data_IF_205250855793
#
_entry.id   IF_205250855793
#
_cell.length_a   1.000
_cell.length_b   1.000
_cell.length_c   1.000
_cell.angle_alpha   90.00
_cell.angle_beta   90.00
_cell.angle_gamma   90.00
#
_symmetry.space_group_name_H-M   'P 1'
#
loop_
_entity.id
_entity.type
_entity.pdbx_description
1 polymer ?
#
# COMPACT_ATOMS: atom_id res chain seq x y z
N UNK A 1 12.81 50.01 -21.33
CA UNK A 1 12.81 48.78 -22.26
C UNK A 1 13.29 47.33 -21.60
N UNK A 2 12.86 46.93 -21.34
CA UNK A 2 13.03 45.32 -20.75
C UNK A 2 11.65 44.76 -19.66
N UNK A 3 10.94 44.14 -20.62
CA UNK A 3 9.84 43.38 -19.83
C UNK A 3 9.67 42.19 -18.86
N UNK A 4 9.23 42.38 -17.55
CA UNK A 4 8.73 42.19 -16.43
C UNK A 4 8.13 40.98 -16.32
N UNK A 5 8.63 39.49 -16.21
CA UNK A 5 8.68 38.64 -15.65
C UNK A 5 7.08 38.33 -15.12
N UNK A 6 5.93 37.77 -14.86
CA UNK A 6 4.76 37.44 -13.97
C UNK A 6 5.03 36.62 -13.34
N UNK A 7 5.63 36.49 -12.10
CA UNK A 7 5.75 35.12 -11.21
C UNK A 7 3.97 34.75 -11.01
N UNK A 8 3.84 33.39 -11.27
CA UNK A 8 2.19 33.17 -10.61
C UNK A 8 2.33 32.93 -9.06
N UNK A 9 1.66 33.89 -7.98
CA UNK A 9 2.24 33.73 -6.76
C UNK A 9 0.61 32.13 -6.39
N UNK A 10 0.72 31.34 -5.98
CA UNK A 10 -0.18 30.48 -5.64
C UNK A 10 0.13 29.45 -4.58
N UNK A 11 1.33 29.67 -3.27
CA UNK A 11 1.54 28.70 -2.35
C UNK A 11 0.65 29.32 -0.96
N UNK A 12 -0.73 28.36 -0.82
CA UNK A 12 -1.66 27.99 0.58
C UNK A 12 -0.89 28.04 1.52
N UNK A 13 -0.63 28.84 1.64
CA UNK A 13 -0.01 29.24 3.43
C UNK A 13 -0.64 29.35 4.77
N UNK A 14 -1.03 28.45 5.61
CA UNK A 14 -2.09 28.02 6.09
C UNK A 14 -1.61 28.90 7.47
N UNK A 15 -2.07 29.58 7.91
CA UNK A 15 -1.76 30.54 9.49
C UNK A 15 -3.21 30.76 9.87
N UNK A 16 -3.61 30.08 11.11
CA UNK A 16 -4.81 30.56 11.63
C UNK A 16 -5.07 30.59 13.53
N UNK A 17 -5.57 31.75 13.29
CA UNK A 17 -5.62 32.25 15.04
C UNK A 17 -6.41 31.24 15.79
N UNK A 18 -5.88 31.31 17.26
CA UNK A 18 -6.45 30.91 18.26
C UNK A 18 -7.88 31.04 18.48
N UNK A 19 -9.08 30.25 18.59
CA UNK A 19 -10.25 30.11 19.41
C UNK A 19 -10.34 28.89 20.28
N UNK A 20 -10.69 29.19 21.58
CA UNK A 20 -11.50 28.77 22.30
C UNK A 20 -12.98 27.61 22.49
N UNK A 21 -12.95 26.83 22.58
CA UNK A 21 -14.02 25.86 22.91
C UNK A 21 -15.10 25.83 23.14
N UNK A 22 -16.88 26.34 22.71
CA UNK A 22 -17.83 25.47 23.90
C UNK A 22 -18.93 24.53 22.86
N UNK A 23 -19.52 23.58 24.03
CA UNK A 23 -20.56 22.87 23.44
C UNK A 23 -21.25 22.42 23.35
N UNK A 24 -22.07 22.41 22.27
CA UNK A 24 -23.75 22.24 22.31
C UNK A 24 -24.09 21.43 21.04
N UNK A 25 -24.92 20.31 20.61
CA UNK A 25 -25.36 19.34 20.76
C UNK A 25 -26.04 18.64 20.07
N UNK A 26 -25.84 17.19 20.08
CA UNK A 26 -26.20 16.26 18.73
C UNK A 26 -27.69 16.49 17.80
N UNK A 27 -27.29 17.03 16.82
CA UNK A 27 -28.34 16.48 15.57
C UNK A 27 -27.44 16.40 14.18
N UNK A 28 -27.87 15.43 13.92
CA UNK A 28 -27.15 14.79 12.63
C UNK A 28 -27.51 15.12 11.87
N UNK A 29 -26.62 16.38 10.73
CA UNK A 29 -27.07 17.10 9.72
C UNK A 29 -26.97 16.12 8.49
N UNK A 30 -27.61 16.16 7.35
CA UNK A 30 -27.06 15.99 5.78
C UNK A 30 -26.15 16.26 5.23
N UNK A 31 -24.81 16.11 6.10
CA UNK A 31 -23.30 16.19 5.90
C UNK A 31 -22.95 14.51 5.46
N UNK A 32 -24.28 13.83 5.49
CA UNK A 32 -23.17 12.46 5.04
C UNK A 32 -23.37 11.75 3.78
N UNK A 33 -24.14 12.79 2.44
CA UNK A 33 -24.51 11.85 1.29
C UNK A 33 -23.23 11.48 0.48
N UNK A 34 -22.45 12.19 0.48
CA UNK A 34 -20.61 11.18 -0.22
C UNK A 34 -20.31 10.44 0.18
N UNK A 35 -20.16 10.50 1.46
CA UNK A 35 -20.06 9.01 2.86
C UNK A 35 -21.07 8.03 2.24
N UNK A 36 -22.53 8.21 2.38
CA UNK A 36 -23.46 7.32 1.81
C UNK A 36 -23.15 6.70 0.48
N UNK A 37 -23.28 7.34 -0.30
CA UNK A 37 -22.90 7.13 -1.86
C UNK A 37 -22.03 6.46 -2.27
N UNK A 38 -20.78 6.74 -1.42
CA UNK A 38 -19.46 5.93 -2.20
C UNK A 38 -19.25 4.85 -0.97
N UNK A 39 -19.44 4.90 0.74
CA UNK A 39 -18.74 3.82 1.08
C UNK A 39 -20.45 3.39 2.27
N UNK A 40 -21.49 3.77 2.47
CA UNK A 40 -22.05 2.70 3.49
C UNK A 40 -23.41 2.05 3.17
N UNK A 41 -23.19 1.09 2.10
CA UNK A 41 -24.20 -0.15 1.91
C UNK A 41 -23.49 -1.22 2.58
N UNK A 42 -22.75 -1.28 3.51
CA UNK A 42 -22.08 -2.10 4.03
C UNK A 42 -23.03 -2.26 5.52
N UNK A 43 -24.43 -3.31 5.60
CA UNK A 43 -25.47 -3.26 6.28
C UNK A 43 -24.87 -3.63 7.86
N UNK A 44 -25.54 -2.35 8.36
CA UNK A 44 -25.20 -2.43 10.21
C UNK A 44 -25.78 -3.50 10.73
N UNK A 45 -25.82 -4.64 9.86
CA UNK A 45 -26.18 -6.05 10.57
C UNK A 45 -25.07 -6.78 10.28
N UNK A 46 -23.62 -6.45 10.04
CA UNK A 46 -22.66 -7.08 10.21
C UNK A 46 -21.89 -7.56 11.89
N UNK A 47 -23.04 -7.15 12.45
CA UNK A 47 -22.08 -7.28 13.98
C UNK A 47 -22.15 -9.12 14.01
N UNK A 48 -20.99 -9.87 14.38
CA UNK A 48 -20.59 -10.76 14.63
C UNK A 48 -20.45 -11.82 13.47
N UNK A 49 -19.59 -12.03 13.04
CA UNK A 49 -18.64 -13.19 11.94
C UNK A 49 -17.46 -12.81 12.13
N UNK A 50 -16.76 -13.47 13.55
CA UNK A 50 -15.15 -13.62 13.12
C UNK A 50 -14.88 -14.41 12.73
N UNK A 51 -14.71 -14.99 11.45
CA UNK A 51 -13.69 -15.06 10.24
C UNK A 51 -12.64 -14.31 10.69
N UNK A 52 -11.39 -14.88 10.87
CA UNK A 52 -10.23 -13.81 10.89
C UNK A 52 -10.24 -13.23 9.59
N UNK A 53 -10.91 -12.22 9.26
CA UNK A 53 -10.45 -11.41 7.75
C UNK A 53 -9.56 -10.59 7.38
N UNK A 54 -8.60 -11.09 6.73
CA UNK A 54 -7.80 -10.33 5.96
C UNK A 54 -7.98 -9.14 5.19
N UNK A 55 -7.69 -8.06 6.01
CA UNK A 55 -8.27 -6.55 5.52
C UNK A 55 -7.13 -6.55 4.00
N UNK A 56 -7.72 -6.08 3.03
CA UNK A 56 -7.02 -6.24 2.20
C UNK A 56 -6.83 -4.33 1.53
N UNK A 57 -5.73 -3.79 1.52
CA UNK A 57 -6.10 -2.75 0.52
C UNK A 57 -5.85 -2.47 -0.68
N UNK A 58 -6.56 -1.72 -1.19
CA UNK A 58 -7.36 -1.83 -2.79
C UNK A 58 -7.15 -0.14 -3.13
N UNK A 59 -7.56 0.26 -4.55
CA UNK A 59 -7.39 1.70 -4.90
C UNK A 59 -8.49 1.68 -5.91
N UNK A 60 -9.16 3.11 -5.40
CA UNK A 60 -10.42 3.55 -6.56
C UNK A 60 -9.51 5.09 -7.20
N UNK A 61 -9.51 5.02 -8.48
CA UNK A 61 -9.14 6.18 -9.11
C UNK A 61 -9.97 7.14 -9.62
N UNK A 62 -10.23 8.50 -9.60
CA UNK A 62 -11.31 9.06 -10.06
C UNK A 62 -10.27 10.37 -10.87
N UNK A 63 -10.12 10.06 -12.84
CA UNK A 63 -9.43 10.92 -13.19
C UNK A 63 -10.46 11.73 -13.83
N UNK A 64 -10.83 13.37 -12.70
CA UNK A 64 -11.30 14.49 -13.58
C UNK A 64 -10.51 15.33 -14.68
N UNK A 65 -11.04 15.26 -16.20
CA UNK A 65 -10.77 15.96 -17.21
C UNK A 65 -11.10 17.53 -16.64
N UNK A 66 -9.98 18.43 -17.05
CA UNK A 66 -10.37 19.43 -17.32
C UNK A 66 -10.65 20.48 -15.99
N UNK A 67 -10.42 19.76 -14.60
CA UNK A 67 -10.66 20.21 -13.85
C UNK A 67 -9.98 20.45 -12.76
N UNK A 68 -9.96 21.59 -11.76
CA UNK A 68 -8.78 22.24 -10.72
C UNK A 68 -9.10 21.61 -9.62
N UNK A 69 -8.50 21.47 -8.29
CA UNK A 69 -9.01 21.07 -7.30
C UNK A 69 -9.66 22.60 -6.76
N UNK A 70 -9.64 23.62 -7.26
CA UNK A 70 -10.32 24.74 -6.71
C UNK A 70 -11.93 24.82 -7.40
N UNK A 71 -12.28 24.02 -8.30
CA UNK A 71 -13.45 23.27 -9.01
C UNK A 71 -14.20 22.88 -8.56
N UNK A 72 -13.89 21.97 -6.69
CA UNK A 72 -14.30 21.19 -6.11
C UNK A 72 -15.61 21.45 -5.49
N UNK A 73 -16.81 21.40 -5.41
CA UNK A 73 -18.08 21.73 -4.52
C UNK A 73 -17.49 22.00 -2.82
N UNK A 74 -17.65 23.30 -2.27
CA UNK A 74 -17.10 23.69 -0.98
C UNK A 74 -17.92 22.23 -0.21
N UNK A 75 -18.83 21.53 -0.19
CA UNK A 75 -19.07 20.46 0.75
C UNK A 75 -17.56 19.50 0.36
N UNK A 76 -17.66 18.71 -0.80
CA UNK A 76 -16.89 18.07 -1.09
C UNK A 76 -15.29 18.17 -0.61
N UNK A 77 -15.19 19.47 -0.82
CA UNK A 77 -13.37 19.75 -0.49
C UNK A 77 -13.63 19.63 1.24
N UNK A 78 -13.91 20.19 1.63
CA UNK A 78 -14.40 20.05 3.23
C UNK A 78 -14.32 18.82 4.16
N UNK A 79 -15.37 18.07 3.27
CA UNK A 79 -15.36 16.05 3.35
C UNK A 79 -13.99 15.75 3.32
N UNK A 80 -12.88 16.02 2.07
CA UNK A 80 -11.96 15.73 1.54
C UNK A 80 -10.68 15.79 2.82
N UNK A 81 -10.70 17.43 3.37
CA UNK A 81 -10.03 17.62 4.02
C UNK A 81 -10.47 16.86 5.67
N UNK A 82 -11.58 17.13 5.94
CA UNK A 82 -11.73 16.39 7.36
C UNK A 82 -12.06 15.05 7.25
N UNK A 83 -11.63 14.72 6.32
CA UNK A 83 -10.98 12.97 5.98
C UNK A 83 -9.84 12.82 6.59
N UNK A 84 -9.29 13.64 5.65
CA UNK A 84 -7.86 13.80 5.77
C UNK A 84 -7.04 14.02 7.41
N UNK A 85 -7.78 14.49 7.65
CA UNK A 85 -7.52 14.96 9.13
C UNK A 85 -7.90 13.96 10.29
N UNK A 86 -9.25 13.16 10.07
CA UNK A 86 -9.75 12.28 11.24
C UNK A 86 -9.22 10.55 11.08
N UNK A 87 -9.09 10.50 9.58
CA UNK A 87 -9.00 8.78 9.32
C UNK A 87 -7.64 8.47 8.62
N UNK A 88 -6.36 8.99 8.54
CA UNK A 88 -5.36 8.82 7.89
C UNK A 88 -4.61 7.47 7.94
N UNK A 89 -5.13 6.71 8.67
CA UNK A 89 -4.58 5.49 8.55
C UNK A 89 -5.14 4.62 7.25
N UNK A 90 -6.06 4.55 7.03
CA UNK A 90 -7.00 3.89 5.61
C UNK A 90 -6.82 4.41 4.49
N UNK A 91 -6.35 5.79 4.30
CA UNK A 91 -6.66 6.52 2.92
C UNK A 91 -5.80 7.03 2.60
N UNK A 92 -4.68 7.16 1.78
CA UNK A 92 -3.95 7.79 1.29
C UNK A 92 -4.42 8.49 -0.40
N UNK A 93 -4.33 9.79 -0.41
CA UNK A 93 -4.77 10.41 -1.75
C UNK A 93 -3.81 11.62 -2.24
N UNK A 94 -3.58 11.24 -3.61
CA UNK A 94 -2.79 12.54 -4.28
C UNK A 94 -3.36 13.12 -5.30
N UNK A 95 -2.98 14.36 -5.64
CA UNK A 95 -3.21 15.14 -6.98
C UNK A 95 -2.39 15.79 -7.89
N UNK A 96 -2.72 15.51 -9.07
CA UNK A 96 -1.57 16.26 -10.18
C UNK A 96 -2.58 17.93 -10.88
N UNK A 97 -1.29 18.58 -11.41
CA UNK A 97 -1.49 19.60 -11.99
C UNK A 97 -2.58 19.40 -13.73
N UNK A 98 -2.80 19.83 -14.31
CA UNK A 98 -3.26 19.67 -15.50
C UNK A 98 -4.40 19.13 -15.91
N UNK A 99 -4.79 17.35 -15.08
CA UNK A 99 -6.39 17.22 -14.71
C UNK A 99 -6.21 16.36 -13.21
N UNK A 100 -7.16 16.82 -12.20
CA UNK A 100 -7.47 16.40 -10.88
C UNK A 100 -7.52 15.07 -10.99
N UNK A 101 -6.33 14.46 -10.78
CA UNK A 101 -6.41 12.58 -10.42
C UNK A 101 -6.60 12.29 -8.93
N UNK A 102 -7.72 12.16 -8.57
CA UNK A 102 -7.73 11.62 -6.97
C UNK A 102 -7.37 10.08 -6.95
N UNK A 103 -6.47 9.91 -6.23
CA UNK A 103 -6.66 8.31 -6.04
C UNK A 103 -6.68 7.60 -4.24
N UNK A 104 -7.62 6.76 -3.90
CA UNK A 104 -8.20 6.50 -3.07
C UNK A 104 -7.63 5.37 -2.44
N UNK A 105 -6.10 5.10 -1.59
CA UNK A 105 -6.20 3.91 -0.94
C UNK A 105 -7.17 3.30 0.02
N UNK A 106 -7.63 2.52 0.13
CA UNK A 106 -8.19 2.27 1.06
C UNK A 106 -8.34 0.41 1.70
N UNK A 107 -8.11 -0.14 2.74
CA UNK A 107 -8.26 -1.49 3.60
C UNK A 107 -9.43 -1.38 3.87
N UNK A 108 -9.83 -2.87 3.64
CA UNK A 108 -11.46 -2.99 3.69
C UNK A 108 -11.37 -4.60 3.53
N UNK A 109 -12.00 -5.27 3.93
CA UNK A 109 -12.41 -7.06 3.91
C UNK A 109 -12.71 -7.23 2.70
N UNK A 110 -12.37 -8.57 2.15
CA UNK A 110 -12.20 -8.82 0.76
C UNK A 110 -13.29 -8.82 0.16
N UNK A 111 -14.85 -9.42 1.35
CA UNK A 111 -16.20 -8.61 0.52
C UNK A 111 -16.77 -7.61 0.56
N UNK A 112 -16.10 -6.69 1.25
CA UNK A 112 -16.42 -5.30 1.26
C UNK A 112 -16.11 -4.53 -0.34
N UNK A 113 -15.03 -4.85 -0.63
CA UNK A 113 -13.97 -4.82 -2.20
C UNK A 113 -15.08 -5.59 -3.08
N UNK A 114 -15.59 -6.74 -2.64
CA UNK A 114 -16.14 -7.52 -4.06
C UNK A 114 -17.50 -7.03 -4.23
N UNK A 115 -18.40 -6.50 -3.09
CA UNK A 115 -19.48 -5.42 -2.97
C UNK A 115 -19.07 -4.17 -3.66
N UNK A 116 -18.09 -3.67 -3.38
CA UNK A 116 -17.71 -2.06 -3.91
C UNK A 116 -17.89 -2.08 -5.30
N UNK A 117 -17.01 -3.21 -5.77
CA UNK A 117 -16.92 -3.45 -7.16
C UNK A 117 -17.89 -4.25 -7.94
N UNK A 118 -18.88 -4.68 -7.49
CA UNK A 118 -20.04 -5.35 -8.17
C UNK A 118 -21.15 -4.32 -7.78
N UNK A 119 -21.35 -3.49 -6.95
CA UNK A 119 -22.46 -2.36 -7.33
C UNK A 119 -21.84 -1.13 -7.43
N UNK A 120 -20.80 -0.80 -8.32
CA UNK A 120 -19.89 0.18 -8.80
C UNK A 120 -20.87 1.01 -9.40
N UNK A 121 -21.79 0.44 -10.52
CA UNK A 121 -22.43 1.16 -11.24
C UNK A 121 -23.32 1.73 -10.80
N UNK A 122 -24.19 1.10 -9.61
CA UNK A 122 -25.33 1.87 -8.97
C UNK A 122 -25.00 3.25 -8.32
N UNK A 123 -23.78 2.83 -7.36
CA UNK A 123 -22.94 3.74 -6.24
C UNK A 123 -22.99 5.27 -7.65
N UNK A 124 -22.41 4.94 -8.71
CA UNK A 124 -22.28 6.16 -9.56
C UNK A 124 -23.37 7.10 -10.29
N UNK A 125 -24.24 6.31 -10.21
CA UNK A 125 -25.82 6.46 -10.61
C UNK A 125 -25.97 7.31 -9.61
N UNK A 126 -25.87 6.89 -8.26
CA UNK A 126 -26.53 8.05 -7.19
C UNK A 126 -25.16 9.22 -7.09
N UNK A 127 -24.09 8.83 -7.54
CA UNK A 127 -23.14 10.17 -7.33
C UNK A 127 -24.01 10.96 -8.40
N UNK A 128 -23.68 10.58 -9.45
CA UNK A 128 -24.19 11.55 -10.67
C UNK A 128 -26.06 12.34 -10.18
N UNK A 129 -26.38 11.53 -9.69
CA UNK A 129 -27.66 11.68 -8.84
C UNK A 129 -28.19 12.66 -7.61
N UNK A 130 -26.73 13.07 -7.10
CA UNK A 130 -26.93 13.84 -5.56
C UNK A 130 -27.09 15.25 -5.68
N UNK A 131 -27.12 16.17 -4.51
CA UNK A 131 -27.52 17.37 -4.65
C UNK A 131 -26.48 18.06 -5.36
N UNK A 132 -24.83 17.26 -4.88
CA UNK A 132 -24.06 18.16 -6.17
C UNK A 132 -23.95 17.25 -7.40
N UNK A 133 -24.78 16.70 -8.38
CA UNK A 133 -24.40 16.13 -9.61
C UNK A 133 -24.46 17.18 -10.60
N UNK A 134 -24.30 18.58 -10.57
CA UNK A 134 -24.03 19.41 -11.11
C UNK A 134 -22.26 19.35 -11.65
N UNK A 135 -21.74 19.01 -10.41
CA UNK A 135 -19.93 18.53 -10.93
C UNK A 135 -19.82 17.36 -10.98
N UNK A 136 -20.96 16.57 -10.70
CA UNK A 136 -20.20 14.82 -11.44
C UNK A 136 -20.61 14.92 -13.00
N UNK A 137 -22.11 15.77 -13.08
CA UNK A 137 -22.93 15.59 -14.58
C UNK A 137 -21.70 16.10 -15.60
N UNK A 138 -21.25 17.38 -14.99
CA UNK A 138 -20.15 18.21 -16.18
C UNK A 138 -19.04 17.64 -16.14
N UNK A 139 -18.31 17.85 -17.48
CA UNK A 139 -17.08 17.11 -18.21
C UNK A 139 -16.89 15.75 -18.35
N UNK A 140 -15.97 15.50 -18.25
CA UNK A 140 -15.64 14.12 -18.43
C UNK A 140 -14.75 13.56 -17.15
N UNK A 141 -15.46 12.58 -16.28
CA UNK A 141 -14.61 11.68 -15.50
C UNK A 141 -14.22 10.15 -15.89
N UNK A 142 -13.27 10.11 -15.56
CA UNK A 142 -12.82 8.39 -15.21
C UNK A 142 -12.74 8.12 -14.02
N UNK A 143 -13.36 6.77 -13.71
CA UNK A 143 -13.30 5.97 -12.33
C UNK A 143 -13.23 4.74 -12.42
N UNK A 144 -11.71 4.57 -12.19
CA UNK A 144 -11.31 3.08 -11.83
C UNK A 144 -11.37 2.46 -10.55
N UNK A 145 -11.88 1.00 -10.63
CA UNK A 145 -11.84 0.26 -9.11
C UNK A 145 -11.56 -0.86 -9.77
N UNK A 146 -10.42 -1.75 -9.10
CA UNK A 146 -9.22 -2.51 -9.77
C UNK A 146 -9.48 -2.79 -11.35
N UNK A 147 -10.04 -3.76 -11.43
CA UNK A 147 -10.08 -3.88 -13.25
C UNK A 147 -11.19 -3.07 -13.63
N UNK A 148 -12.04 -2.66 -13.09
CA UNK A 148 -13.71 -2.46 -13.64
C UNK A 148 -13.03 -0.44 -13.82
N UNK A 149 -13.63 -0.25 -14.90
CA UNK A 149 -12.97 0.95 -15.47
C UNK A 149 -14.83 1.82 -15.90
N UNK A 150 -14.99 3.26 -15.55
CA UNK A 150 -15.77 3.36 -15.89
C UNK A 150 -16.01 5.04 -16.85
N UNK A 151 -16.77 5.21 -17.93
CA UNK A 151 -16.40 6.60 -18.07
C UNK A 151 -18.00 7.45 -17.64
N UNK A 152 -17.56 8.83 -17.46
CA UNK A 152 -19.10 9.31 -16.97
C UNK A 152 -18.74 10.88 -17.99
N UNK A 153 -19.62 11.12 -18.63
CA UNK A 153 -19.73 11.97 -19.37
C UNK A 153 -20.96 12.44 -19.93
N UNK A 154 -21.17 14.26 -19.27
CA UNK A 154 -22.89 14.70 -19.54
C UNK A 154 -23.68 13.65 -18.91
N UNK A 155 -23.50 13.41 -17.64
CA UNK A 155 -24.32 12.97 -16.73
C UNK A 155 -24.42 11.21 -17.43
N UNK A 156 -24.03 10.62 -18.22
CA UNK A 156 -24.03 9.20 -18.61
C UNK A 156 -22.92 8.83 -18.55
N UNK A 157 -23.11 7.45 -17.76
CA UNK A 157 -22.47 6.45 -17.63
C UNK A 157 -22.02 5.39 -18.44
N UNK A 158 -21.02 5.08 -18.96
CA UNK A 158 -20.50 4.27 -19.51
C UNK A 158 -19.42 2.87 -18.86
N UNK A 159 -20.09 1.79 -18.76
CA UNK A 159 -18.58 0.63 -18.52
C UNK A 159 -18.00 0.77 -20.09
N UNK A 160 -16.53 0.96 -20.10
CA UNK A 160 -15.14 0.85 -20.64
C UNK A 160 -15.11 -0.84 -20.44
N UNK A 161 -16.06 -1.95 -21.39
CA UNK A 161 -15.70 -3.18 -21.65
C UNK A 161 -14.08 -2.76 -22.51
N UNK A 162 -13.28 -3.82 -21.36
CA UNK A 162 -11.63 -3.52 -22.21
C UNK A 162 -11.37 -4.71 -23.24
N UNK A 163 -12.51 -4.20 -24.70
CA UNK A 163 -12.42 -5.24 -25.59
C UNK A 163 -10.80 -4.95 -26.58
N UNK A 164 -10.27 -3.91 -26.46
CA UNK A 164 -8.46 -4.13 -26.99
C UNK A 164 -7.90 -3.56 -25.83
N UNK A 165 -7.38 -4.46 -25.30
CA UNK A 165 -6.12 -4.98 -24.33
C UNK A 165 -4.35 -4.44 -24.86
N UNK A 166 -4.55 -4.86 -26.28
CA UNK A 166 -3.65 -5.38 -27.06
C UNK A 166 -2.92 -4.00 -27.27
N UNK A 167 -2.88 -2.47 -27.61
CA UNK A 167 -2.24 -1.32 -27.65
C UNK A 167 -2.04 -0.29 -26.53
N UNK A 168 -2.53 -0.50 -25.36
CA UNK A 168 -2.33 0.13 -24.12
C UNK A 168 -1.13 -0.42 -23.45
N UNK A 169 -0.15 0.67 -22.81
CA UNK A 169 1.13 0.09 -21.45
C UNK A 169 0.69 -0.68 -20.32
N UNK A 170 1.36 -1.53 -20.38
CA UNK A 170 1.14 -2.22 -18.89
C UNK A 170 2.44 -2.70 -18.89
N UNK A 171 2.93 -2.02 -17.45
CA UNK A 171 3.48 -2.77 -16.46
C UNK A 171 3.94 -3.92 -15.99
N UNK A 172 4.63 -4.59 -15.79
CA UNK A 172 4.49 -6.21 -15.51
C UNK A 172 4.95 -6.25 -14.01
N UNK A 173 6.56 -5.53 -14.40
CA UNK A 173 7.71 -5.57 -13.02
C UNK A 173 8.50 -4.32 -13.25
N UNK A 174 9.34 -3.66 -11.71
CA UNK A 174 10.09 -2.57 -12.13
C UNK A 174 11.42 -3.42 -10.88
N UNK A 175 11.87 -3.13 -11.22
CA UNK A 175 13.32 -3.56 -10.82
C UNK A 175 14.46 -2.60 -10.65
N UNK A 176 15.04 -2.58 -9.39
CA UNK A 176 14.71 -2.80 -7.92
C UNK A 176 13.39 -2.57 -7.69
N UNK A 177 12.85 -3.77 -6.43
CA UNK A 177 11.76 -2.95 -6.29
C UNK A 177 11.87 -2.28 -5.10
N UNK A 178 12.87 -2.12 -4.75
CA UNK A 178 12.91 -1.66 -3.46
C UNK A 178 14.40 -0.70 -3.72
N UNK A 179 14.55 1.23 -3.24
CA UNK A 179 15.54 1.87 -3.58
C UNK A 179 16.11 2.24 -2.02
N UNK A 180 17.62 2.57 -1.89
CA UNK A 180 18.19 2.89 -0.90
C UNK A 180 17.61 4.46 -0.71
N UNK A 181 17.23 4.89 0.56
CA UNK A 181 16.92 6.11 0.89
C UNK A 181 18.01 7.27 0.65
N UNK A 182 18.09 8.44 -0.22
CA UNK A 182 18.53 9.32 -0.70
C UNK A 182 19.82 9.02 -1.38
N UNK A 183 19.80 7.79 -2.16
CA UNK A 183 20.21 7.39 -3.40
C UNK A 183 19.77 7.78 -4.57
N UNK A 184 19.97 8.10 -5.53
CA UNK A 184 19.90 7.81 -7.15
C UNK A 184 19.72 6.08 -7.70
N UNK A 185 19.00 6.07 -7.92
CA UNK A 185 18.68 4.71 -8.81
C UNK A 185 18.21 4.86 -9.90
N UNK A 186 19.10 3.39 -10.84
CA UNK A 186 18.07 3.30 -11.83
C UNK A 186 17.29 2.00 -12.13
N UNK A 187 16.00 2.72 -12.35
CA UNK A 187 15.11 1.08 -12.36
C UNK A 187 14.76 0.72 -13.58
N UNK A 188 14.65 -0.35 -13.91
CA UNK A 188 14.39 -0.99 -15.38
C UNK A 188 13.06 -1.84 -15.06
N UNK A 189 12.07 -1.26 -16.01
CA UNK A 189 10.87 -1.34 -15.99
C UNK A 189 10.51 -2.30 -17.48
N UNK A 190 9.19 -3.80 -16.67
CA UNK A 190 9.79 -4.49 -17.75
C UNK A 190 7.80 -4.50 -17.90
N UNK A 191 7.15 -4.33 -19.10
CA UNK A 191 6.21 -4.37 -19.66
C UNK A 191 5.99 -4.43 -21.23
N UNK A 192 4.49 -4.96 -21.66
CA UNK A 192 4.59 -4.58 -22.93
C UNK A 192 3.71 -3.52 -23.51
N UNK A 193 3.96 -3.00 -24.83
CA UNK A 193 3.36 -2.09 -25.28
C UNK A 193 4.17 -0.25 -24.37
N UNK A 194 5.34 -0.46 -23.90
CA UNK A 194 5.70 0.59 -23.00
C UNK A 194 6.45 1.96 -24.19
N UNK A 195 6.68 1.31 -25.43
CA UNK A 195 7.73 1.68 -26.02
C UNK A 195 6.36 3.06 -27.27
N UNK A 196 5.22 3.02 -26.72
CA UNK A 196 4.05 3.54 -27.95
C UNK A 196 4.30 4.84 -27.88
N UNK A 197 4.55 5.76 -28.67
CA UNK A 197 4.75 7.09 -29.00
C UNK A 197 3.23 7.97 -28.15
N UNK A 198 4.30 8.69 -27.11
CA UNK A 198 3.22 9.45 -26.52
C UNK A 198 3.19 9.29 -24.42
N UNK A 199 3.66 7.62 -24.57
CA UNK A 199 4.00 7.53 -23.50
C UNK A 199 4.56 7.82 -22.65
N UNK A 200 3.94 8.19 -20.97
CA UNK A 200 4.47 8.55 -20.40
C UNK A 200 5.05 8.10 -19.11
N UNK A 201 6.15 8.43 -18.38
CA UNK A 201 7.09 7.41 -17.51
C UNK A 201 6.89 8.43 -16.33
N UNK A 202 6.18 8.05 -14.98
CA UNK A 202 6.44 9.28 -13.85
C UNK A 202 6.38 8.01 -12.73
N UNK A 203 7.03 9.28 -11.62
CA UNK A 203 7.81 8.52 -10.23
C UNK A 203 7.20 9.88 -9.39
N UNK A 204 6.00 9.20 -8.92
CA UNK A 204 4.99 9.59 -7.39
C UNK A 204 6.02 9.51 -6.37
N UNK A 205 6.27 10.53 -5.17
CA UNK A 205 6.70 10.50 -4.23
C UNK A 205 6.65 11.68 -2.89
N UNK A 206 6.14 11.48 -2.05
CA UNK A 206 5.72 11.98 -1.35
C UNK A 206 4.87 13.47 -1.68
N UNK A 207 4.11 13.42 -2.56
CA UNK A 207 3.12 14.29 -3.57
C UNK A 207 3.99 14.93 -4.40
N UNK A 208 5.25 14.87 -4.79
CA UNK A 208 5.93 15.55 -5.71
C UNK A 208 6.16 14.48 -7.08
N UNK A 209 6.17 14.59 -8.42
CA UNK A 209 6.12 14.65 -9.57
C UNK A 209 7.43 14.50 -10.16
N UNK A 210 8.19 13.31 -9.87
CA UNK A 210 9.27 13.39 -11.43
C UNK A 210 9.25 13.01 -12.58
N UNK A 211 9.66 13.77 -13.56
CA UNK A 211 9.88 13.40 -15.07
C UNK A 211 10.81 13.04 -15.89
N UNK A 212 12.05 12.95 -15.17
CA UNK A 212 12.70 12.70 -15.74
C UNK A 212 13.51 11.52 -16.74
N UNK A 213 13.16 11.18 -17.65
CA UNK A 213 14.19 10.91 -18.96
C UNK A 213 14.14 9.38 -18.47
N UNK A 214 13.66 8.96 -19.89
CA UNK A 214 13.61 7.39 -20.14
C UNK A 214 15.32 7.31 -20.77
N UNK A 215 16.35 6.90 -19.72
CA UNK A 215 17.63 6.95 -19.94
C UNK A 215 17.88 6.47 -21.33
N UNK A 216 17.25 4.95 -22.12
CA UNK A 216 17.60 4.33 -22.91
C UNK A 216 17.26 3.64 -22.95
N UNK A 217 16.57 3.04 -24.30
CA UNK A 217 15.71 1.56 -24.74
C UNK A 217 16.77 0.80 -24.88
N UNK A 218 16.70 -0.48 -23.79
CA UNK A 218 17.70 -1.60 -24.41
C UNK A 218 16.64 -2.39 -25.27
N UNK A 219 17.12 -2.39 -26.46
CA UNK A 219 17.01 -3.36 -27.72
C UNK A 219 17.85 -4.84 -27.41
N UNK A 220 17.33 -5.93 -26.96
CA UNK A 220 17.19 -7.08 -27.12
C UNK A 220 18.59 -7.44 -28.49
N UNK A 221 19.27 -7.57 -28.26
CA UNK A 221 20.54 -8.25 -29.29
C UNK A 221 20.22 -9.95 -28.49
N UNK A 222 19.34 -10.96 -28.44
CA UNK A 222 19.81 -11.57 -28.21
C UNK A 222 19.27 -12.82 -29.09
N UNK A 223 20.15 -13.53 -29.64
CA UNK A 223 20.08 -14.68 -31.21
C UNK A 223 19.53 -15.88 -30.60
N UNK A 224 18.75 -15.50 -29.35
CA UNK A 224 17.74 -16.64 -28.78
C UNK A 224 16.80 -16.50 -28.80
N UNK A 225 16.23 -15.57 -28.75
CA UNK A 225 15.06 -15.09 -28.49
C UNK A 225 13.46 -16.04 -28.84
N UNK A 226 13.31 -17.38 -27.64
CA UNK A 226 11.80 -17.96 -27.90
C UNK A 226 10.64 -17.32 -28.03
N UNK A 227 10.61 -16.45 -29.11
CA UNK A 227 8.89 -16.22 -29.47
C UNK A 227 7.61 -15.48 -28.28
N UNK A 228 8.40 -14.40 -27.31
CA UNK A 228 7.27 -13.71 -26.80
C UNK A 228 7.61 -12.48 -27.36
N UNK A 229 7.17 -11.95 -28.34
CA UNK A 229 7.61 -10.79 -28.66
C UNK A 229 7.04 -9.32 -28.44
N UNK A 230 6.09 -9.55 -27.07
CA UNK A 230 6.17 -8.29 -26.20
C UNK A 230 6.21 -7.69 -25.75
N UNK A 231 7.58 -7.89 -25.02
CA UNK A 231 7.93 -7.55 -23.69
C UNK A 231 8.87 -6.33 -23.78
N UNK A 232 8.72 -5.62 -23.55
CA UNK A 232 9.64 -4.27 -23.71
C UNK A 232 10.40 -3.78 -22.37
N UNK A 233 11.73 -3.21 -22.39
CA UNK A 233 12.19 -2.81 -21.27
C UNK A 233 12.65 -1.50 -21.36
N UNK A 234 12.68 -0.62 -20.50
CA UNK A 234 12.58 0.83 -20.24
C UNK A 234 13.26 1.21 -18.82
N UNK A 235 14.91 2.15 -19.33
CA UNK A 235 15.03 2.66 -17.69
C UNK A 235 14.66 3.50 -17.77
N UNK A 236 14.31 4.01 -16.53
CA UNK A 236 13.76 5.12 -15.33
C UNK A 236 14.77 5.21 -14.28
N UNK A 237 15.34 6.82 -14.20
CA UNK A 237 15.93 7.06 -13.28
C UNK A 237 15.08 7.68 -12.08
N UNK A 238 15.24 7.51 -10.62
CA UNK A 238 14.62 7.67 -9.65
C UNK A 238 15.71 8.32 -8.36
N UNK A 239 15.30 9.25 -7.91
CA UNK A 239 15.66 9.68 -6.61
C UNK A 239 15.37 8.76 -5.52
N UNK A 240 15.79 8.48 -4.33
CA UNK A 240 15.36 8.01 -2.92
C UNK A 240 15.26 8.71 -2.39
N UNK A 241 14.84 9.84 -2.34
CA UNK A 241 14.29 11.29 -1.61
C UNK A 241 15.67 11.53 -0.89
N UNK A 242 15.01 12.75 0.41
CA UNK A 242 15.76 12.72 1.70
C UNK A 242 16.52 11.42 2.31
N UNK A 243 17.62 11.41 2.74
CA UNK A 243 18.34 10.18 3.39
C UNK A 243 17.57 10.15 4.75
N UNK A 244 17.59 8.93 4.95
CA UNK A 244 16.97 8.61 6.18
C UNK A 244 15.12 8.67 6.20
N UNK A 245 14.39 8.76 5.18
CA UNK A 245 13.02 8.89 5.33
C UNK A 245 13.05 7.45 4.37
N UNK A 246 12.21 6.72 5.14
CA UNK A 246 11.47 5.76 4.38
C UNK A 246 9.70 5.73 3.75
N UNK A 247 9.74 4.98 3.17
CA UNK A 247 8.34 5.05 2.32
C UNK A 247 8.35 4.10 1.24
N UNK A 248 7.36 4.63 0.12
CA UNK A 248 7.38 4.42 -1.16
C UNK A 248 7.66 5.44 -2.00
N UNK A 249 7.98 5.10 -3.18
CA UNK A 249 7.13 5.32 -4.55
C UNK A 249 6.56 5.02 -5.44
N UNK A 250 5.51 5.57 -6.36
CA UNK A 250 5.01 4.90 -7.50
C UNK A 250 5.54 5.49 -9.36
N UNK A 251 5.62 3.88 -9.53
CA UNK A 251 5.89 3.80 -11.17
C UNK A 251 5.50 3.92 -12.06
N UNK A 252 4.89 4.86 -12.66
CA UNK A 252 3.56 4.95 -13.46
C UNK A 252 3.27 5.20 -14.76
N UNK A 253 3.30 4.33 -15.45
CA UNK A 253 3.14 4.25 -17.36
C UNK A 253 1.78 4.67 -17.62
N UNK A 254 1.90 5.65 -18.02
CA UNK A 254 0.35 6.42 -18.77
C UNK A 254 0.53 6.57 -20.22
N UNK A 255 -0.45 6.53 -20.87
CA UNK A 255 -1.01 6.45 -22.25
C UNK A 255 -2.37 6.84 -22.12
N UNK A 256 -2.43 7.81 -22.55
CA UNK A 256 -3.68 8.58 -23.18
C UNK A 256 -4.82 8.58 -21.79
N UNK A 257 -5.72 7.09 -21.51
CA UNK A 257 -6.30 7.22 -20.60
C UNK A 257 -6.50 6.02 -19.32
N UNK A 258 -5.58 5.29 -19.59
CA UNK A 258 -5.16 4.22 -18.81
C UNK A 258 -3.73 4.72 -18.43
N UNK A 259 -3.93 3.96 -17.08
CA UNK A 259 -2.59 4.01 -16.06
C UNK A 259 -2.41 3.27 -15.27
N UNK A 260 -1.19 2.57 -15.89
CA UNK A 260 -0.62 1.29 -14.78
C UNK A 260 0.54 1.85 -13.78
N UNK A 261 0.23 1.34 -12.85
CA UNK A 261 1.27 1.56 -11.32
C UNK A 261 1.64 1.11 -10.74
N UNK A 262 2.84 0.64 -10.28
CA UNK A 262 3.60 -0.09 -9.54
C UNK A 262 4.65 0.07 -8.34
N UNK A 263 4.61 -0.28 -7.22
CA UNK A 263 4.79 0.28 -5.86
C UNK A 263 6.41 -0.29 -5.85
N UNK A 264 7.08 1.27 -5.40
CA UNK A 264 9.01 1.02 -4.93
C UNK A 264 8.86 1.62 -3.74
N UNK A 265 9.72 0.15 -2.44
CA UNK A 265 9.78 1.29 -1.76
C UNK A 265 11.32 1.89 -1.15
N UNK A 266 11.12 2.72 -0.45
CA UNK A 266 12.23 3.41 0.10
C UNK A 266 12.65 3.12 1.54
N UNK A 267 13.92 2.60 1.62
CA UNK A 267 14.07 1.62 2.83
C UNK A 267 15.53 1.86 2.83
N UNK A 268 16.16 1.55 3.84
CA UNK A 268 17.54 1.28 4.42
C UNK A 268 18.00 0.44 3.25
N UNK A 269 19.48 0.56 3.23
CA UNK A 269 20.35 -0.98 2.33
C UNK A 269 19.89 -2.28 2.88
N UNK A 270 19.88 -2.64 3.96
CA UNK A 270 19.56 -3.76 4.79
C UNK A 270 17.92 -4.61 3.97
N UNK A 271 17.14 -3.74 3.95
CA UNK A 271 15.80 -3.42 4.14
C UNK A 271 15.40 -4.29 2.88
N UNK A 272 16.68 -2.92 1.53
CA UNK A 272 16.63 -3.24 0.65
C UNK A 272 16.73 -4.84 -0.19
N UNK A 273 18.13 -5.24 0.56
CA UNK A 273 18.74 -6.51 -0.12
C UNK A 273 17.59 -7.56 0.36
N UNK A 274 16.99 -7.61 1.84
CA UNK A 274 15.99 -8.54 2.17
C UNK A 274 14.81 -8.69 0.53
N UNK A 275 13.95 -7.64 0.76
CA UNK A 275 13.32 -7.41 -0.74
C UNK A 275 13.15 -7.93 -1.80
N UNK A 276 14.66 -8.05 -2.44
CA UNK A 276 15.45 -8.18 -3.62
C UNK A 276 14.69 -9.83 -4.09
N UNK A 277 14.27 -10.55 -2.52
CA UNK A 277 14.12 -12.10 -3.04
C UNK A 277 12.32 -11.76 -3.65
N UNK A 278 11.55 -10.89 -3.45
CA UNK A 278 10.45 -10.92 -4.24
C UNK A 278 10.20 -10.73 -5.86
N UNK A 279 11.37 -9.98 -6.11
CA UNK A 279 11.80 -9.71 -7.38
C UNK A 279 11.75 -10.97 -8.42
N UNK A 280 12.86 -12.21 -7.51
CA UNK A 280 12.42 -12.87 -8.71
C UNK A 280 10.75 -14.32 -8.67
N UNK A 281 9.98 -13.79 -7.10
CA UNK A 281 8.61 -14.29 -7.44
C UNK A 281 7.80 -13.45 -8.44
N UNK A 282 8.33 -12.62 -8.37
CA UNK A 282 7.29 -11.52 -9.13
C UNK A 282 7.41 -11.82 -11.29
N UNK A 283 9.28 -12.15 -11.32
CA UNK A 283 9.60 -12.06 -12.46
C UNK A 283 8.78 -13.84 -12.71
N UNK A 284 8.90 -14.80 -12.17
CA UNK A 284 8.52 -16.22 -12.27
C UNK A 284 7.40 -16.60 -12.53
N UNK A 285 6.26 -15.33 -11.69
CA UNK A 285 4.70 -15.44 -11.74
C UNK A 285 4.38 -14.25 -13.51
N UNK A 286 5.46 -13.70 -13.90
CA UNK A 286 5.28 -12.93 -15.49
C UNK A 286 5.36 -13.74 -16.26
N UNK A 287 6.18 -14.78 -16.20
CA UNK A 287 7.12 -16.14 -17.52
C UNK A 287 5.93 -16.84 -17.36
N UNK A 288 5.12 -17.14 -16.52
CA UNK A 288 4.15 -18.43 -16.25
C UNK A 288 2.78 -18.27 -16.97
N UNK A 289 2.25 -16.89 -17.47
CA UNK A 289 1.28 -15.88 -17.80
C UNK A 289 1.30 -15.65 -19.26
N UNK A 290 3.25 -15.88 -19.66
CA UNK A 290 3.18 -15.73 -21.30
C UNK A 290 2.89 -17.27 -21.89
N UNK A 291 2.74 -18.51 -21.06
CA UNK A 291 3.03 -19.47 -22.07
C UNK A 291 1.23 -19.87 -22.47
N UNK A 292 0.06 -19.42 -21.64
CA UNK A 292 -1.01 -19.53 -21.95
C UNK A 292 -1.82 -18.99 -22.94
N UNK A 293 -2.23 -19.58 -24.53
CA UNK A 293 -2.70 -19.48 -25.87
C UNK A 293 -3.87 -18.60 -24.98
N UNK A 294 -4.17 -17.26 -25.91
CA UNK A 294 -4.99 -15.96 -25.73
C UNK A 294 -6.60 -16.49 -25.71
N UNK A 295 -6.85 -17.96 -26.14
CA UNK A 295 -8.14 -18.57 -26.40
C UNK A 295 -9.08 -18.72 -25.48
N UNK A 296 -9.03 -18.50 -24.18
CA UNK A 296 -10.32 -18.68 -23.28
C UNK A 296 -10.32 -17.78 -22.02
N UNK A 297 -10.76 -16.53 -22.88
CA UNK A 297 -11.49 -15.81 -21.70
C UNK A 297 -12.97 -15.66 -21.72
N UNK A 298 -12.63 -16.52 -21.00
CA UNK A 298 -14.29 -17.31 -20.53
C UNK A 298 -14.50 -18.80 -19.41
N UNK A 299 -13.67 -18.89 -18.67
CA UNK A 299 -14.29 -19.30 -17.42
C UNK A 299 -12.90 -19.44 -16.21
N UNK A 300 -14.08 -19.62 -15.26
CA UNK A 300 -13.23 -19.81 -13.61
C UNK A 300 -12.32 -20.60 -13.40
N UNK A 301 -11.87 -20.30 -11.83
CA UNK A 301 -10.93 -21.14 -11.17
C UNK A 301 -9.54 -21.17 -11.35
N UNK A 302 -8.98 -21.31 -12.69
CA UNK A 302 -7.72 -21.75 -12.65
C UNK A 302 -6.36 -20.24 -12.40
N UNK A 303 -6.41 -19.22 -13.22
CA UNK A 303 -6.00 -17.87 -13.18
C UNK A 303 -5.88 -17.40 -11.93
N UNK A 304 -6.18 -17.73 -10.45
CA UNK A 304 -6.74 -17.34 -9.31
C UNK A 304 -5.10 -17.31 -8.23
N UNK A 305 -4.51 -18.01 -8.91
CA UNK A 305 -3.47 -18.76 -7.65
C UNK A 305 -2.01 -17.84 -8.20
N UNK A 306 -1.64 -17.92 -9.10
CA UNK A 306 -0.57 -17.45 -9.76
C UNK A 306 -0.56 -15.46 -9.89
N UNK A 307 -2.22 -15.08 -10.23
CA UNK A 307 -2.57 -13.95 -10.02
C UNK A 307 -2.79 -13.85 -8.81
N UNK A 308 -2.66 -14.77 -7.65
CA UNK A 308 -3.06 -14.00 -6.05
C UNK A 308 -1.67 -14.34 -5.60
N UNK A 309 -0.45 -14.69 -5.69
CA UNK A 309 1.00 -14.48 -5.07
C UNK A 309 1.35 -12.97 -5.42
N UNK A 310 0.83 -12.60 -6.83
CA UNK A 310 1.63 -11.29 -7.08
C UNK A 310 0.84 -10.27 -6.43
N UNK A 311 0.10 -10.51 -6.57
CA UNK A 311 -0.94 -9.79 -5.75
C UNK A 311 -1.32 -9.09 -4.40
N UNK A 312 -0.39 -10.72 -3.66
CA UNK A 312 -0.43 -10.72 -2.06
C UNK A 312 1.40 -9.84 -2.33
N UNK A 313 1.79 -10.01 -3.06
CA UNK A 313 3.38 -9.18 -2.85
C UNK A 313 3.16 -7.70 -3.12
N UNK A 314 2.03 -7.21 -3.92
CA UNK A 314 1.78 -5.96 -4.14
C UNK A 314 0.97 -5.26 -2.98
N UNK A 315 0.20 -6.02 -2.72
CA UNK A 315 -0.56 -5.80 -1.77
C UNK A 315 0.75 -5.19 -0.54
N UNK A 316 1.45 -5.98 0.08
CA UNK A 316 2.67 -5.98 0.83
C UNK A 316 3.29 -5.14 0.90
N UNK A 317 3.86 -4.91 -0.50
CA UNK A 317 4.59 -3.49 -0.34
C UNK A 317 3.71 -2.41 -0.31
N UNK A 318 2.55 -2.44 -0.67
CA UNK A 318 1.84 -1.24 -0.22
C UNK A 318 1.79 -0.99 0.89
N UNK A 319 1.06 -2.07 1.85
CA UNK A 319 1.38 -2.00 3.23
C UNK A 319 2.69 -1.40 4.12
N UNK A 320 3.79 -1.94 3.28
CA UNK A 320 5.03 -1.23 4.11
C UNK A 320 5.10 0.01 3.93
N UNK A 321 5.17 0.46 2.56
CA UNK A 321 5.73 1.85 2.22
C UNK A 321 4.59 2.58 2.59
N UNK A 322 3.55 2.41 3.61
CA UNK A 322 2.35 3.30 3.67
C UNK A 322 2.87 3.40 5.20
N UNK A 323 3.36 2.37 6.12
CA UNK A 323 3.88 2.46 7.06
C UNK A 323 4.96 3.41 7.24
N UNK A 324 6.27 2.57 6.27
CA UNK A 324 7.02 3.78 6.60
C UNK A 324 6.66 5.24 6.04
N UNK A 325 6.10 5.49 5.02
CA UNK A 325 5.85 6.85 5.08
C UNK A 325 5.27 7.74 6.36
N UNK A 326 4.37 6.88 6.70
CA UNK A 326 3.56 7.35 8.40
C UNK A 326 4.32 7.64 9.36
N UNK A 327 5.49 6.62 9.32
CA UNK A 327 6.49 7.27 10.70
C UNK A 327 7.40 7.55 10.25
N UNK A 328 7.44 8.25 9.32
CA UNK A 328 7.98 10.12 9.52
C UNK A 328 7.25 11.22 9.67
N UNK A 329 5.57 11.27 9.10
CA UNK A 329 4.60 12.14 9.30
C UNK A 329 4.04 12.40 10.48
N UNK A 330 4.57 11.59 11.77
CA UNK A 330 4.64 11.62 13.07
C UNK A 330 5.43 12.21 13.92
N UNK A 331 6.99 12.15 13.18
CA UNK A 331 8.27 12.98 13.79
C UNK A 331 8.22 14.43 13.00
N UNK A 332 7.75 14.30 11.66
CA UNK A 332 8.17 15.98 11.20
C UNK A 332 6.70 16.77 11.69
N UNK A 333 5.68 16.53 12.18
CA UNK A 333 4.31 17.33 12.14
C UNK A 333 3.20 17.37 13.72
N UNK A 334 3.49 16.28 14.12
CA UNK A 334 2.89 15.84 15.28
C UNK A 334 2.98 16.50 17.08
N UNK A 335 3.25 18.01 16.89
CA UNK A 335 3.16 18.68 18.04
C UNK A 335 1.67 18.37 18.97
N UNK A 336 0.34 17.91 18.65
CA UNK A 336 -0.74 17.47 19.57
C UNK A 336 -1.84 17.04 18.63
N UNK A 337 -1.73 16.60 17.55
CA UNK A 337 -2.76 16.07 16.89
C UNK A 337 -2.95 14.60 16.87
N UNK A 338 -4.13 14.02 17.48
CA UNK A 338 -3.86 12.77 17.55
C UNK A 338 -3.94 11.94 16.41
N UNK A 339 -3.08 11.24 15.23
CA UNK A 339 -3.42 10.94 14.55
C UNK A 339 -3.89 9.72 14.16
N UNK A 340 -4.58 9.32 13.39
CA UNK A 340 -5.54 7.63 13.75
C UNK A 340 -4.29 6.84 13.61
N UNK A 341 -4.04 5.92 15.13
CA UNK A 341 -2.87 5.12 14.61
C UNK A 341 -2.67 4.07 13.30
N UNK A 342 -1.95 3.61 13.10
CA UNK A 342 -2.02 2.46 12.24
C UNK A 342 -2.16 1.10 12.65
N UNK A 343 -3.30 0.79 11.84
CA UNK A 343 -4.42 -0.49 12.83
C UNK A 343 -2.68 -1.58 12.77
N UNK A 344 -3.13 -2.44 14.36
CA UNK A 344 -2.53 -3.57 14.52
C UNK A 344 -2.97 -4.79 14.00
N UNK A 345 -4.17 -4.73 13.11
CA UNK A 345 -3.99 -5.70 12.03
C UNK A 345 -3.18 -5.92 11.29
N UNK A 346 -3.36 -4.46 11.01
CA UNK A 346 -2.19 -4.50 9.35
C UNK A 346 -0.32 -4.60 9.77
N UNK A 347 -0.94 -4.49 11.09
CA UNK A 347 0.91 -4.47 11.47
C UNK A 347 0.90 -6.07 11.44
N UNK A 348 0.01 -6.92 12.27
CA UNK A 348 0.47 -8.20 11.93
C UNK A 348 0.62 -8.77 10.83
N UNK A 349 -0.61 -8.02 9.80
CA UNK A 349 0.30 -9.10 8.47
C UNK A 349 1.21 -8.75 7.55
N UNK A 350 1.64 -7.84 7.79
CA UNK A 350 3.30 -7.35 7.53
C UNK A 350 4.35 -7.84 8.38
N UNK A 351 4.03 -8.45 9.91
CA UNK A 351 5.04 -8.99 10.74
C UNK A 351 5.00 -10.57 10.26
N UNK A 352 3.91 -11.30 10.01
CA UNK A 352 3.54 -12.34 9.82
C UNK A 352 4.16 -12.77 8.22
N UNK A 353 3.96 -11.65 7.03
CA UNK A 353 4.60 -11.67 5.85
C UNK A 353 6.35 -11.46 6.08
N UNK A 354 7.09 -11.15 6.89
CA UNK A 354 8.42 -10.56 6.85
C UNK A 354 8.93 -11.87 7.93
N UNK A 355 8.51 -12.61 8.66
CA UNK A 355 8.72 -13.92 9.86
C UNK A 355 8.95 -15.18 8.65
N UNK A 356 7.55 -14.95 7.42
CA UNK A 356 7.26 -16.48 6.56
C UNK A 356 8.25 -15.92 5.58
N UNK A 357 9.06 -14.92 5.53
CA UNK A 357 10.29 -14.64 4.52
C UNK A 357 12.02 -14.58 5.21
N UNK A 358 11.96 -14.63 6.45
CA UNK A 358 12.64 -14.73 7.10
C UNK A 358 13.41 -13.47 7.39
N UNK A 359 13.12 -12.23 6.80
CA UNK A 359 13.44 -11.07 6.94
C UNK A 359 13.71 -10.41 7.74
N UNK A 360 14.89 -10.69 8.49
CA UNK A 360 15.41 -10.06 9.94
C UNK A 360 15.60 -8.77 10.38
N UNK A 361 16.41 -8.01 8.96
CA UNK A 361 16.21 -6.47 9.08
C UNK A 361 15.06 -5.92 9.32
N UNK A 362 14.33 -6.09 8.31
CA UNK A 362 12.48 -5.47 7.94
C UNK A 362 11.77 -6.03 9.70
N UNK A 363 11.78 -7.27 9.95
CA UNK A 363 10.83 -7.60 11.23
C UNK A 363 11.52 -6.90 12.32
N UNK A 364 12.79 -6.40 12.18
CA UNK A 364 13.44 -5.99 13.49
C UNK A 364 12.91 -4.32 13.16
N UNK A 365 12.91 -3.73 12.08
CA UNK A 365 12.35 -2.41 11.76
C UNK A 365 10.16 -2.66 12.16
N UNK A 366 10.05 -3.61 11.82
CA UNK A 366 8.35 -3.20 11.75
C UNK A 366 8.02 -3.24 13.39
N UNK A 367 8.94 -4.25 14.23
CA UNK A 367 8.67 -4.42 15.68
C UNK A 367 8.70 -2.96 16.34
N UNK A 368 9.98 -2.73 15.72
CA UNK A 368 10.57 -0.99 16.70
C UNK A 368 9.22 -0.24 16.47
N UNK A 369 8.93 -0.25 14.96
CA UNK A 369 7.99 0.53 14.36
C UNK A 369 6.39 0.42 15.30
N UNK A 370 6.17 -0.71 15.95
CA UNK A 370 5.43 -1.46 16.14
C UNK A 370 4.82 -0.79 17.89
N UNK A 371 6.21 -0.79 18.00
CA UNK A 371 6.40 -0.17 19.81
C UNK A 371 6.39 0.99 19.77
N UNK A 372 7.22 2.19 19.19
CA UNK A 372 6.70 2.89 19.24
C UNK A 372 5.47 3.49 18.82
N UNK A 373 4.80 3.10 18.24
CA UNK A 373 3.38 3.60 17.32
C UNK A 373 1.95 3.30 18.66
N UNK A 374 2.60 2.53 19.15
CA UNK A 374 1.72 1.92 20.36
C UNK A 374 2.00 2.47 21.77
N UNK A 375 3.16 2.40 22.26
CA UNK A 375 4.01 3.03 23.59
C UNK A 375 2.69 4.33 23.94
N UNK A 376 1.92 3.96 25.01
CA UNK A 376 0.88 5.03 25.55
C UNK A 376 1.73 5.97 26.46
N UNK A 377 1.53 6.46 27.24
CA UNK A 377 1.64 7.50 28.61
C UNK A 377 1.61 6.47 29.13
N UNK A 378 1.04 5.64 29.58
CA UNK A 378 0.39 4.47 30.61
C UNK A 378 1.70 3.00 30.49
N UNK A 379 2.13 3.16 29.43
CA UNK A 379 3.41 1.59 28.58
C UNK A 379 2.21 1.71 27.61
N UNK A 380 2.19 -0.01 27.18
CA UNK A 380 1.68 -0.58 25.57
C UNK A 380 0.17 -0.80 25.85
N UNK A 381 -0.41 -0.70 24.98
CA UNK A 381 -1.76 -1.19 25.31
C UNK A 381 -1.75 -2.49 25.16
N UNK A 382 -2.92 -3.46 26.48
CA UNK A 382 -2.96 -4.84 26.33
C UNK A 382 -3.56 -5.44 25.16
N UNK A 383 -4.30 -5.06 24.52
CA UNK A 383 -5.08 -5.32 23.49
C UNK A 383 -4.08 -5.34 22.40
N UNK A 384 -2.86 -4.38 21.90
CA UNK A 384 -2.17 -4.52 21.08
C UNK A 384 -0.94 -5.70 21.22
N UNK A 385 -0.64 -5.92 22.08
CA UNK A 385 0.28 -7.47 22.56
C UNK A 385 -0.25 -8.74 22.56
N UNK A 386 -1.51 -8.45 22.77
CA UNK A 386 -2.48 -10.12 22.69
C UNK A 386 -2.51 -10.13 20.95
N UNK A 387 -2.65 -8.77 20.63
CA UNK A 387 -2.76 -8.93 18.52
C UNK A 387 -1.42 -9.35 17.84
N UNK A 388 -0.27 -8.78 18.90
CA UNK A 388 1.46 -9.35 18.39
C UNK A 388 1.00 -10.89 18.40
N UNK A 389 0.61 -11.16 19.77
CA UNK A 389 1.06 -12.43 20.18
C UNK A 389 0.36 -13.54 19.63
N UNK A 390 -0.96 -13.22 18.71
CA UNK A 390 -1.41 -14.07 17.82
C UNK A 390 -1.29 -14.22 16.41
N UNK A 391 -0.04 -13.08 16.21
CA UNK A 391 1.01 -13.49 14.73
C UNK A 391 2.05 -15.01 15.31
N UNK A 392 1.74 -15.21 16.47
CA UNK A 392 3.00 -16.53 16.71
C UNK A 392 4.54 -16.60 15.63
N UNK A 393 4.79 -15.17 15.69
CA UNK A 393 5.94 -14.99 14.98
C UNK A 393 7.08 -15.71 15.14
N UNK A 394 7.37 -16.48 16.55
CA UNK A 394 8.54 -17.73 17.18
C UNK A 394 8.03 -19.03 16.51
N UNK A 395 6.65 -18.97 16.62
CA UNK A 395 6.53 -20.53 15.97
C UNK A 395 6.83 -20.49 14.41
N UNK A 396 6.03 -19.05 14.00
CA UNK A 396 6.68 -19.38 12.52
C UNK A 396 8.12 -19.36 12.03
N UNK A 397 8.75 -18.39 12.90
CA UNK A 397 10.34 -18.69 12.95
C UNK A 397 10.82 -20.27 12.94
N UNK A 398 10.50 -21.14 13.78
CA UNK A 398 10.56 -22.16 14.24
C UNK A 398 10.07 -23.37 12.82
N UNK A 399 9.22 -22.94 12.52
CA UNK A 399 8.83 -23.79 11.43
C UNK A 399 9.08 -23.76 10.43
N UNK A 400 9.72 -22.69 9.85
CA UNK A 400 10.37 -22.18 8.76
C UNK A 400 11.91 -22.50 8.54
N UNK A 401 12.16 -23.31 10.02
CA UNK A 401 13.65 -23.63 10.19
C UNK A 401 14.55 -22.61 10.30
N UNK A 402 14.52 -21.48 10.57
CA UNK A 402 15.32 -20.11 10.55
C UNK A 402 15.97 -19.69 12.10
N UNK A 403 16.74 -20.88 11.88
CA UNK A 403 17.92 -20.36 12.74
C UNK A 403 18.22 -18.79 13.44
N UNK A 404 18.16 -17.87 12.31
CA UNK A 404 18.58 -16.22 12.44
C UNK A 404 17.44 -15.57 12.97
N UNK A 405 16.45 -15.87 12.51
CA UNK A 405 15.32 -15.17 12.73
C UNK A 405 14.64 -15.75 14.40
N UNK A 406 14.46 -17.08 14.97
CA UNK A 406 14.58 -17.79 15.92
C UNK A 406 15.62 -16.35 16.66
N UNK A 407 16.95 -16.71 16.70
CA UNK A 407 17.98 -16.27 17.43
C UNK A 407 17.25 -14.70 18.07
N UNK A 408 17.09 -13.72 16.43
CA UNK A 408 16.68 -12.93 16.55
C UNK A 408 15.64 -12.27 17.25
N UNK A 409 14.23 -12.90 17.24
CA UNK A 409 12.89 -12.95 18.11
C UNK A 409 13.47 -13.15 19.52
N UNK A 410 13.80 -14.07 19.85
CA UNK A 410 14.36 -14.35 21.08
C UNK A 410 15.33 -13.48 21.66
N UNK A 411 16.07 -12.52 21.29
CA UNK A 411 16.90 -11.40 21.88
C UNK A 411 16.17 -10.05 21.49
N UNK A 412 15.17 -10.29 20.56
CA UNK A 412 14.37 -8.47 20.43
C UNK A 412 14.39 -7.30 21.62
N UNK A 413 14.83 -6.50 21.79
CA UNK A 413 14.38 -5.38 22.81
C UNK A 413 13.75 -3.98 21.77
N UNK A 414 12.86 -3.78 22.78
CA UNK A 414 12.25 -2.42 22.25
C UNK A 414 13.23 -1.51 22.37
N UNK A 415 12.56 -0.40 21.50
CA UNK A 415 13.54 0.68 21.61
C UNK A 415 12.96 1.84 23.11
N UNK A 416 12.12 1.83 23.51
CA UNK A 416 11.05 2.96 23.44
C UNK A 416 10.80 2.50 25.42
N UNK A 417 11.01 1.35 25.76
CA UNK A 417 10.04 0.96 27.17
C UNK A 417 10.89 0.83 28.18
N UNK A 418 11.37 1.60 29.02
CA UNK A 418 12.09 1.89 30.23
C UNK A 418 12.24 0.57 30.80
N UNK A 419 12.98 -0.10 30.87
CA UNK A 419 13.87 -1.50 31.09
C UNK A 419 13.26 -2.21 32.62
N UNK A 420 12.52 -0.91 33.53
CA UNK A 420 12.00 -1.74 34.56
C UNK A 420 11.00 -2.24 34.59
N UNK A 421 9.87 -2.04 33.19
CA UNK A 421 8.65 -2.68 33.11
C UNK A 421 8.73 -4.16 32.55
N UNK A 422 9.75 -4.66 31.82
CA UNK A 422 10.52 -5.62 30.95
C UNK A 422 11.19 -6.40 31.75
N UNK A 423 11.50 -5.99 33.07
CA UNK A 423 13.51 -6.40 34.03
C UNK A 423 13.12 -7.68 33.71
N UNK A 424 12.67 -8.99 33.27
CA UNK A 424 13.12 -10.35 33.29
C UNK A 424 12.15 -10.86 32.44
N UNK A 425 11.47 -10.35 31.44
CA UNK A 425 10.44 -11.07 30.52
C UNK A 425 10.74 -10.84 28.97
N UNK A 426 11.85 -11.54 28.43
CA UNK A 426 11.39 -11.64 26.76
C UNK A 426 10.40 -11.46 26.07
N UNK A 427 9.50 -10.66 25.29
CA UNK A 427 8.75 -10.74 24.38
C UNK A 427 8.37 -12.05 23.91
N UNK A 428 9.16 -12.57 23.21
CA UNK A 428 9.29 -14.05 22.60
C UNK A 428 9.79 -14.63 23.28
N UNK A 429 9.07 -15.71 23.77
CA UNK A 429 9.71 -16.97 24.84
C UNK A 429 9.33 -18.33 24.28
N UNK A 430 10.66 -19.40 24.43
CA UNK A 430 10.05 -20.88 23.72
C UNK A 430 8.97 -21.74 24.55
N UNK A 431 8.70 -21.04 26.00
CA UNK A 431 7.29 -21.59 26.71
C UNK A 431 6.20 -20.80 26.41
N UNK A 432 6.12 -20.15 25.08
CA UNK A 432 5.04 -19.45 25.00
C UNK A 432 4.06 -20.23 24.07
N UNK A 433 2.85 -20.25 24.74
CA UNK A 433 1.49 -21.36 24.43
C UNK A 433 0.89 -20.50 23.17
N UNK A 434 0.90 -21.11 22.00
CA UNK A 434 0.55 -21.03 20.59
C UNK A 434 -0.23 -21.55 20.36
N UNK A 435 -0.92 -22.07 18.96
CA UNK A 435 -2.18 -22.40 18.61
C UNK A 435 -2.18 -24.18 19.14
N UNK A 436 -3.27 -24.41 19.58
CA UNK A 436 -3.61 -25.34 20.57
C UNK A 436 -2.95 -25.78 21.62
N UNK A 437 -2.12 -24.57 22.28
CA UNK A 437 -1.29 -25.01 23.83
C UNK A 437 0.28 -25.45 22.96
N UNK A 438 0.25 -25.61 21.98
CA UNK A 438 1.93 -25.64 21.55
C UNK A 438 2.78 -24.65 21.51
N UNK A 439 3.68 -25.39 21.93
CA UNK A 439 5.11 -24.12 22.28
C UNK A 439 6.01 -24.27 20.97
N UNK A 440 6.82 -23.25 20.97
CA UNK A 440 8.07 -23.24 19.75
C UNK A 440 9.08 -24.43 19.91
N UNK A 441 8.96 -24.65 21.29
CA UNK A 441 9.75 -26.43 21.49
C UNK A 441 9.12 -27.22 21.19
N UNK A 442 8.01 -27.39 21.67
CA UNK A 442 6.91 -28.80 21.05
C UNK A 442 7.12 -28.47 19.07
N UNK A 443 6.99 -27.71 18.70
CA UNK A 443 7.00 -27.56 16.99
C UNK A 443 7.92 -28.16 17.02
N UNK A 444 9.69 -27.38 16.88
CA UNK A 444 10.84 -27.72 17.04
C UNK A 444 10.80 -29.01 17.45
N UNK A 445 10.59 -29.82 17.81
CA UNK A 445 10.69 -31.00 18.75
C UNK A 445 10.00 -32.24 17.34
N UNK A 446 9.41 -31.86 17.37
CA UNK A 446 8.39 -32.73 16.36
C UNK A 446 8.50 -32.45 14.53
N UNK A 447 9.58 -31.97 14.33
CA UNK A 447 10.36 -31.27 13.08
C UNK A 447 11.75 -32.30 12.60
N UNK A 448 11.89 -32.88 11.70
CA UNK A 448 13.05 -33.68 11.26
C UNK A 448 14.35 -32.56 10.62
N UNK A 449 15.54 -32.36 11.05
CA UNK A 449 16.44 -31.82 11.25
C UNK A 449 16.68 -29.86 11.64
N UNK A 450 15.97 -29.78 12.89
CA UNK A 450 15.74 -29.40 13.91
C UNK A 450 16.84 -28.53 14.67
N UNK A 451 17.76 -29.97 14.94
CA UNK A 451 18.63 -29.54 16.04
C UNK A 451 19.14 -28.49 16.65
N UNK A 452 19.43 -27.56 15.70
CA UNK A 452 20.57 -26.22 15.74
C UNK A 452 19.12 -25.02 16.42
N UNK A 453 17.89 -25.23 16.01
CA UNK A 453 16.80 -24.55 16.36
C UNK A 453 16.26 -25.29 17.82
N UNK A 454 16.32 -26.29 18.26
CA UNK A 454 16.49 -27.04 19.91
C UNK A 454 16.95 -26.23 20.33
N UNK A 455 18.55 -26.55 20.14
CA UNK A 455 19.90 -25.63 20.60
C UNK A 455 18.80 -24.16 20.76
N UNK A 456 19.22 -23.38 19.42
CA UNK A 456 18.86 -22.08 19.73
C UNK A 456 17.66 -21.76 20.95
N UNK A 457 17.03 -22.61 20.90
CA UNK A 457 15.56 -22.34 21.66
C UNK A 457 15.59 -22.27 23.39
N UNK A 458 17.11 -23.57 23.52
CA UNK A 458 17.22 -23.74 24.80
C UNK A 458 18.55 -23.57 25.31
N UNK A 459 19.36 -22.86 25.12
CA UNK A 459 20.64 -21.82 25.11
C UNK A 459 19.94 -20.71 26.12
N UNK A 460 20.91 -21.03 27.44
CA UNK A 460 20.61 -19.34 28.26
C UNK A 460 21.19 -18.21 27.29
N UNK A 461 19.91 -16.93 27.32
CA UNK A 461 20.18 -15.61 26.78
C UNK A 461 21.53 -15.06 27.57
N UNK A 462 22.15 -15.67 28.48
CA UNK A 462 22.76 -15.05 29.47
C UNK A 462 24.26 -15.61 29.44
N UNK A 463 24.70 -16.63 28.50
CA UNK A 463 25.80 -17.69 28.27
C UNK A 463 26.54 -16.84 27.35
#
# INVERSE_FOLDING_TARGET
MYPRSIVPKGFLKLTYPRIVPVPIPILVPVSWQLFFILFLWVDKRVSLIIIVTNERTGRIVFKLFGKNPGDFPLTLRTQIIEWLSQSPSDIESYIRPGCVILSIYISMPCFAWEQLVNGLQERLEHLVASHEGDFWRTDRILVQVKQRLFFLKDGKIRLIKTLRPLNDPELFSVWPIAIVAGEDTTLVLRGRNLNIPGTKFLCAYRGKYTFEGVLERLEEMDFLASKTHDQTKQMFKVSGGPPNVLGRCFIEVEHTLKRNIFPVIVADTAICMELQSLELEIDDLTMSLGTADIDSFGDLMLDNVHSGVKMETLCFLNELGWLFQRSNWETEYCGNFTTAKFSVSRFRGLLIYAVDHDWCALMKRLLDLFFIMNAGQEGLTHGALEKLSEANLLHRAVKRNCRKMVDFLMHYLPPSIPTHEFKNSFIFSPDMAGPFGLTPLHIAASMENTEDIVDALTSDPQD
#
